data_IF_491330947528
#
_entry.id   IF_491330947528
#
_cell.length_a   1.000
_cell.length_b   1.000
_cell.length_c   1.000
_cell.angle_alpha   90.00
_cell.angle_beta   90.00
_cell.angle_gamma   90.00
#
_symmetry.space_group_name_H-M   'P 1'
#
loop_
_entity.id
_entity.type
_entity.pdbx_description
1 polymer ?
#
# COMPACT_ATOMS: atom_id res chain seq x y z
N UNK A 1 -7.94 -3.30 11.60
CA UNK A 1 -9.01 -3.88 10.25
C UNK A 1 -8.17 -4.78 10.13
N UNK A 2 -8.59 -6.38 10.60
CA UNK A 2 -8.01 -7.77 9.98
C UNK A 2 -8.29 -8.45 9.54
N UNK A 3 -8.42 -9.34 8.36
CA UNK A 3 -8.91 -10.50 7.77
C UNK A 3 -9.11 -11.72 8.46
N UNK A 4 -9.89 -12.66 8.32
CA UNK A 4 -10.13 -13.88 8.32
C UNK A 4 -8.67 -14.59 8.47
N UNK A 5 -7.91 -14.16 7.49
CA UNK A 5 -6.47 -15.11 6.99
C UNK A 5 -5.32 -14.21 8.12
N UNK A 6 -5.60 -13.51 8.92
CA UNK A 6 -4.66 -12.56 9.29
C UNK A 6 -4.92 -12.12 11.04
N UNK A 7 -6.51 -12.40 11.48
CA UNK A 7 -6.26 -12.09 12.52
C UNK A 7 -6.31 -13.02 13.82
N UNK A 8 -6.17 -14.25 13.87
CA UNK A 8 -5.18 -15.22 14.77
C UNK A 8 -3.74 -14.74 14.60
N UNK A 9 -3.00 -14.72 14.13
CA UNK A 9 -1.71 -14.13 13.76
C UNK A 9 -1.79 -13.07 14.45
N UNK A 10 -2.22 -12.00 13.87
CA UNK A 10 -2.05 -10.59 14.64
C UNK A 10 -2.60 -10.47 16.07
N UNK A 11 -2.94 -11.50 16.58
CA UNK A 11 -3.60 -11.91 17.80
C UNK A 11 -2.22 -12.63 18.77
N UNK A 12 -1.81 -13.64 18.24
CA UNK A 12 -0.38 -13.99 18.97
C UNK A 12 0.84 -12.75 19.03
N UNK A 13 1.11 -11.83 17.96
CA UNK A 13 1.89 -10.94 18.27
C UNK A 13 1.88 -10.01 19.17
N UNK A 14 0.39 -9.06 19.07
CA UNK A 14 0.18 -8.49 19.53
C UNK A 14 0.42 -7.88 20.83
N UNK A 15 0.14 -9.27 21.89
CA UNK A 15 1.00 -9.75 22.75
C UNK A 15 2.32 -9.39 23.74
N UNK A 16 2.92 -8.85 22.41
CA UNK A 16 4.22 -7.84 22.82
C UNK A 16 4.16 -6.65 23.48
N UNK A 17 2.92 -5.84 23.00
CA UNK A 17 2.81 -4.91 22.74
C UNK A 17 2.22 -3.98 24.69
N UNK A 18 1.81 -5.11 25.40
CA UNK A 18 0.95 -5.21 26.51
C UNK A 18 1.35 -4.07 27.89
N UNK A 19 2.77 -4.17 27.44
CA UNK A 19 3.43 -2.98 28.24
C UNK A 19 3.41 -1.57 27.54
N UNK A 20 3.31 -1.39 26.67
CA UNK A 20 3.65 -0.05 25.46
C UNK A 20 2.41 1.01 26.23
N UNK A 21 2.37 2.19 26.05
CA UNK A 21 1.68 2.95 26.37
C UNK A 21 0.45 3.54 24.93
N UNK A 22 -0.13 2.40 24.59
CA UNK A 22 -0.86 2.52 23.90
C UNK A 22 -2.35 1.47 23.55
N UNK A 23 -3.50 2.08 23.31
CA UNK A 23 -4.45 1.18 23.36
C UNK A 23 -4.67 0.50 21.74
N UNK A 24 -4.14 -1.51 21.69
CA UNK A 24 -4.33 -1.09 20.52
C UNK A 24 -6.26 -2.25 20.44
N UNK A 25 -6.87 -1.85 19.68
CA UNK A 25 -7.74 -2.73 19.08
C UNK A 25 -7.80 -3.43 18.19
N UNK A 26 -8.32 -4.57 17.43
CA UNK A 26 -8.88 -5.45 16.44
C UNK A 26 -10.13 -5.27 15.86
N UNK A 27 -10.58 -5.36 14.89
CA UNK A 27 -11.37 -5.88 14.38
C UNK A 27 -11.39 -6.56 12.93
N UNK A 28 -12.67 -7.50 12.54
CA UNK A 28 -12.01 -8.76 12.03
C UNK A 28 -13.01 -8.09 10.55
N UNK A 29 -12.96 -7.79 9.55
CA UNK A 29 -13.61 -7.45 8.07
C UNK A 29 -14.05 -8.46 8.21
N UNK A 30 -15.46 -8.45 7.37
CA UNK A 30 -16.33 -9.62 6.02
C UNK A 30 -15.61 -10.41 5.81
N UNK A 31 -16.35 -11.51 5.83
CA UNK A 31 -16.05 -12.81 5.11
C UNK A 31 -17.04 -12.83 4.09
N UNK A 32 -16.66 -12.74 2.20
CA UNK A 32 -17.68 -13.14 1.47
C UNK A 32 -17.56 -14.60 0.89
N UNK A 33 -18.34 -15.21 0.20
CA UNK A 33 -18.12 -16.65 -0.50
C UNK A 33 -17.61 -16.13 -1.97
N UNK A 34 -16.93 -16.62 -2.79
CA UNK A 34 -16.79 -16.57 -4.04
C UNK A 34 -17.46 -17.17 -4.46
N UNK A 35 -17.65 -16.70 -5.90
CA UNK A 35 -18.69 -16.67 -6.84
C UNK A 35 -18.36 -17.79 -8.08
N UNK A 36 -18.40 -18.15 -8.29
CA UNK A 36 -18.10 -19.59 -9.68
C UNK A 36 -18.66 -18.73 -10.79
N UNK A 37 -17.36 -18.50 -11.42
CA UNK A 37 -17.63 -17.75 -13.45
C UNK A 37 -18.47 -17.95 -13.78
N UNK A 38 -18.48 -18.95 -14.51
CA UNK A 38 -19.67 -19.73 -15.07
C UNK A 38 -21.17 -20.17 -14.48
N UNK A 39 -21.22 -20.63 -13.36
CA UNK A 39 -22.72 -21.01 -12.80
C UNK A 39 -23.17 -19.79 -12.25
N UNK A 40 -22.31 -18.36 -11.99
CA UNK A 40 -22.60 -17.30 -10.63
C UNK A 40 -23.07 -17.82 -9.68
N UNK A 41 -22.81 -19.07 -9.33
CA UNK A 41 -23.18 -19.66 -7.64
C UNK A 41 -22.07 -19.16 -6.80
N UNK A 42 -22.10 -19.09 -5.57
CA UNK A 42 -21.73 -19.15 -4.48
C UNK A 42 -20.56 -20.62 -4.68
N UNK A 43 -19.13 -20.55 -4.86
CA UNK A 43 -18.67 -21.51 -4.30
C UNK A 43 -18.74 -22.32 -3.12
N UNK A 44 -19.00 -21.58 -2.05
CA UNK A 44 -19.29 -21.89 -0.61
C UNK A 44 -20.25 -23.04 -0.23
N UNK A 45 -20.50 -23.93 -0.03
CA UNK A 45 -21.52 -24.76 0.34
C UNK A 45 -22.01 -24.65 1.45
N UNK A 46 -21.17 -24.18 2.55
CA UNK A 46 -21.66 -24.27 4.38
C UNK A 46 -20.75 -23.45 4.71
N UNK A 47 -21.55 -22.39 5.46
CA UNK A 47 -21.23 -21.17 6.41
C UNK A 47 -19.58 -21.37 6.77
N UNK A 48 -19.36 -22.61 7.49
CA UNK A 48 -18.05 -22.89 8.35
C UNK A 48 -17.33 -23.63 6.81
N UNK A 49 -17.60 -23.85 5.78
CA UNK A 49 -17.14 -24.32 4.63
C UNK A 49 -15.27 -24.25 4.51
N UNK A 50 -14.54 -24.37 3.70
CA UNK A 50 -13.35 -24.28 3.57
C UNK A 50 -12.86 -22.84 2.98
N UNK A 51 -11.83 -22.60 3.55
CA UNK A 51 -11.24 -21.11 3.60
C UNK A 51 -10.58 -20.71 2.52
N UNK A 52 -10.64 -21.58 1.72
CA UNK A 52 -10.51 -21.41 0.03
C UNK A 52 -11.36 -20.85 -0.71
N UNK A 53 -12.89 -21.37 0.11
CA UNK A 53 -14.13 -20.87 -0.82
C UNK A 53 -14.37 -19.41 -0.76
N UNK A 54 -14.07 -18.53 0.82
CA UNK A 54 -14.01 -17.20 0.72
C UNK A 54 -13.23 -15.97 0.54
N UNK A 55 -13.16 -15.42 0.98
CA UNK A 55 -12.62 -13.78 0.86
C UNK A 55 -12.95 -12.85 1.54
N UNK A 56 -11.83 -12.14 2.06
CA UNK A 56 -12.05 -10.33 2.38
C UNK A 56 -12.36 -9.70 0.91
N UNK A 57 -13.78 -8.81 0.73
CA UNK A 57 -14.37 -7.89 0.45
C UNK A 57 -14.31 -6.80 -0.30
N UNK A 58 -12.50 -6.72 -0.14
CA UNK A 58 -11.33 -5.63 -0.33
C UNK A 58 -12.09 -4.40 1.44
N UNK A 59 -10.76 -3.31 1.03
CA UNK A 59 -10.32 -2.56 1.80
C UNK A 59 -12.07 -1.10 2.44
N UNK A 60 -12.93 -1.23 1.25
CA UNK A 60 -14.35 -0.65 1.31
C UNK A 60 -15.31 -1.34 2.09
N UNK A 61 -15.23 -2.30 2.92
CA UNK A 61 -16.07 -2.87 3.73
C UNK A 61 -15.04 -2.46 5.72
N UNK A 62 -14.56 -1.60 5.64
CA UNK A 62 -14.03 -1.04 6.68
C UNK A 62 -15.64 0.06 7.12
N UNK A 63 -16.17 0.48 6.63
CA UNK A 63 -17.22 1.25 7.18
C UNK A 63 -18.65 0.23 7.85
N UNK A 64 -18.83 -0.83 7.21
CA UNK A 64 -19.61 -1.99 8.04
C UNK A 64 -18.87 -2.46 9.05
N UNK A 65 -18.06 -3.45 8.51
CA UNK A 65 -17.38 -4.05 9.89
C UNK A 65 -17.14 -3.20 11.04
N UNK A 66 -16.14 -1.89 10.75
CA UNK A 66 -15.90 -1.08 11.98
C UNK A 66 -17.27 -0.58 12.64
N UNK A 67 -17.98 -0.29 11.77
CA UNK A 67 -19.79 -0.11 12.79
C UNK A 67 -20.14 -1.25 13.30
N UNK A 68 -20.46 -2.55 12.56
CA UNK A 68 -20.81 -3.64 13.54
C UNK A 68 -20.10 -4.30 14.76
N UNK A 69 -18.92 -3.73 14.53
CA UNK A 69 -17.81 -4.26 15.79
C UNK A 69 -17.78 -3.68 17.18
N UNK A 70 -19.10 -2.39 16.86
CA UNK A 70 -19.36 -1.50 18.27
C UNK A 70 -18.27 -0.33 18.81
N UNK A 71 -16.97 -0.90 17.98
CA UNK A 71 -15.84 -0.08 18.17
C UNK A 71 -16.07 1.43 17.70
N UNK A 72 -16.90 2.12 16.56
CA UNK A 72 -17.11 2.97 15.98
C UNK A 72 -17.82 3.90 17.08
N UNK A 73 -18.85 3.25 17.89
CA UNK A 73 -19.97 4.06 19.00
C UNK A 73 -18.90 4.27 19.87
N UNK A 74 -18.36 3.24 20.64
CA UNK A 74 -17.40 3.09 21.60
C UNK A 74 -16.51 4.38 21.47
N UNK A 75 -16.01 4.70 20.65
CA UNK A 75 -14.85 6.03 20.00
C UNK A 75 -15.59 7.17 19.96
N UNK A 76 -17.05 7.29 19.36
CA UNK A 76 -17.56 7.94 19.27
C UNK A 76 -18.18 8.20 21.22
N UNK A 77 -18.12 7.43 21.74
CA UNK A 77 -18.47 7.66 23.52
C UNK A 77 -17.32 8.67 24.05
N UNK A 78 -16.10 8.13 23.39
CA UNK A 78 -15.24 8.78 24.05
C UNK A 78 -14.90 10.49 23.80
N UNK A 79 -15.66 10.88 22.98
CA UNK A 79 -15.46 11.91 22.18
C UNK A 79 -13.86 12.38 21.25
N UNK A 80 -13.97 10.59 20.19
CA UNK A 80 -13.23 10.65 19.17
C UNK A 80 -13.99 11.29 18.18
N UNK A 81 -13.70 12.39 17.04
CA UNK A 81 -13.88 12.78 16.15
C UNK A 81 -13.83 12.58 14.48
N UNK A 82 -12.59 11.90 14.71
CA UNK A 82 -11.74 11.80 12.96
C UNK A 82 -11.17 10.09 13.53
N UNK A 83 -11.24 9.52 12.40
CA UNK A 83 -10.26 8.17 12.13
C UNK A 83 -9.25 8.36 11.10
N UNK A 84 -8.02 8.63 11.07
CA UNK A 84 -7.07 8.17 10.36
C UNK A 84 -7.00 6.56 9.89
N UNK A 85 -7.23 6.28 8.15
CA UNK A 85 -7.10 5.06 8.06
C UNK A 85 -5.86 5.55 6.69
N UNK A 86 -4.77 4.11 6.92
CA UNK A 86 -4.15 3.96 5.96
C UNK A 86 -3.33 2.49 5.85
N UNK A 87 -2.85 1.90 4.82
CA UNK A 87 -2.46 0.80 4.59
C UNK A 87 -0.85 1.01 5.80
N UNK A 88 -0.97 -0.19 6.40
CA UNK A 88 0.21 -0.91 7.64
C UNK A 88 1.80 -1.16 6.70
N UNK A 89 1.51 -1.32 5.36
CA UNK A 89 2.87 -1.16 3.99
C UNK A 89 2.90 -0.08 3.91
N UNK A 90 2.28 0.87 4.43
CA UNK A 90 3.16 2.30 3.39
C UNK A 90 3.55 3.19 4.88
N UNK A 91 4.75 2.98 5.18
CA UNK A 91 5.72 3.63 6.09
C UNK A 91 5.60 5.57 6.33
N UNK A 92 5.52 5.54 4.88
CA UNK A 92 5.07 7.36 5.25
C UNK A 92 3.79 8.08 5.94
N UNK A 93 2.76 7.15 6.11
CA UNK A 93 1.88 7.65 6.38
C UNK A 93 1.67 7.78 7.99
N UNK A 94 2.24 8.31 8.48
CA UNK A 94 2.08 9.27 9.99
C UNK A 94 0.87 10.20 10.40
N UNK A 95 0.89 9.98 11.40
CA UNK A 95 -0.15 11.32 12.02
C UNK A 95 0.58 12.41 11.42
N UNK A 96 -0.12 13.59 10.66
CA UNK A 96 0.16 14.91 10.39
C UNK A 96 -1.05 15.96 11.16
N UNK A 97 0.01 16.12 11.95
CA UNK A 97 -0.42 17.38 13.21
C UNK A 97 -1.30 18.87 12.51
N UNK A 98 -0.51 18.97 11.22
CA UNK A 98 -1.19 20.01 10.02
C UNK A 98 -2.37 20.02 9.55
N UNK A 99 -2.44 18.76 9.07
CA UNK A 99 -3.35 17.68 8.35
C UNK A 99 -4.83 17.86 9.54
N UNK A 100 -4.49 17.55 10.76
CA UNK A 100 -5.45 17.59 12.10
C UNK A 100 -6.02 18.58 12.40
N UNK A 101 -4.80 19.52 12.45
CA UNK A 101 -4.95 20.89 13.09
C UNK A 101 -6.37 21.61 11.83
N UNK A 102 -5.82 21.28 10.42
CA UNK A 102 -6.83 21.87 9.53
C UNK A 102 -8.24 21.24 9.67
N UNK A 103 -8.24 19.92 10.00
CA UNK A 103 -9.76 19.44 9.89
C UNK A 103 -10.51 20.11 11.23
N UNK A 104 -9.93 19.83 12.40
CA UNK A 104 -10.40 20.35 13.86
C UNK A 104 -10.89 21.82 13.79
N UNK A 105 -9.75 23.07 12.95
CA UNK A 105 -9.57 24.17 13.13
C UNK A 105 -9.90 24.77 11.83
N UNK A 106 -11.14 24.43 10.92
CA UNK A 106 -11.50 24.96 9.43
C UNK A 106 -11.18 26.64 10.04
N UNK A 107 -10.70 27.39 8.79
CA UNK A 107 -10.06 28.99 9.01
C UNK A 107 -11.36 29.50 8.19
N UNK A 108 -12.60 28.80 7.57
CA UNK A 108 -13.70 29.69 7.06
C UNK A 108 -14.77 29.77 7.39
N UNK A 109 -15.83 29.92 7.01
CA UNK A 109 -17.10 29.65 7.51
C UNK A 109 -17.71 28.57 6.96
N UNK A 110 -17.07 27.54 6.67
CA UNK A 110 -17.50 26.21 6.20
C UNK A 110 -17.34 25.39 6.98
N UNK A 111 -18.32 24.43 6.92
CA UNK A 111 -18.24 22.99 7.88
C UNK A 111 -16.80 22.34 7.55
N UNK A 112 -16.48 21.94 9.22
CA UNK A 112 -15.03 20.90 8.73
C UNK A 112 -15.52 19.78 7.55
N UNK A 113 -14.70 19.52 7.09
CA UNK A 113 -15.06 18.39 6.20
C UNK A 113 -14.88 16.93 6.54
N UNK A 114 -16.26 16.30 6.21
CA UNK A 114 -16.38 14.93 7.13
C UNK A 114 -15.35 13.92 6.20
N UNK A 115 -15.03 13.95 4.94
CA UNK A 115 -13.85 13.20 4.36
C UNK A 115 -12.43 13.91 3.58
N UNK A 116 -11.76 13.83 4.09
CA UNK A 116 -10.37 14.31 3.42
C UNK A 116 -9.32 12.87 3.15
N UNK A 117 -8.99 13.09 1.46
CA UNK A 117 -8.06 11.91 0.88
C UNK A 117 -6.66 12.49 0.64
N UNK A 118 -5.76 12.07 1.25
CA UNK A 118 -4.06 12.82 1.20
C UNK A 118 -3.97 12.44 -0.64
N UNK A 119 -3.66 13.07 -1.48
CA UNK A 119 -2.83 12.67 -2.60
C UNK A 119 -1.76 13.04 -3.36
N UNK A 120 -0.97 12.69 -3.90
CA UNK A 120 0.41 12.49 -4.16
C UNK A 120 0.28 13.36 -5.27
N UNK A 121 1.70 13.57 -6.23
CA UNK A 121 1.86 13.96 -7.54
C UNK A 121 2.18 12.39 -8.05
N UNK A 122 1.77 12.45 -9.30
CA UNK A 122 2.11 11.16 -10.02
C UNK A 122 3.21 11.30 -10.86
N UNK A 123 4.00 9.86 -10.31
CA UNK A 123 4.94 9.94 -11.06
C UNK A 123 4.84 8.47 -12.45
N UNK A 124 5.71 8.60 -13.29
CA UNK A 124 5.51 7.30 -14.46
C UNK A 124 5.65 5.76 -13.72
N UNK A 125 5.68 5.86 -12.15
CA UNK A 125 5.27 4.55 -11.90
C UNK A 125 3.47 4.28 -11.82
N UNK A 126 3.30 5.76 -11.60
CA UNK A 126 1.79 5.87 -10.72
C UNK A 126 0.93 5.84 -12.19
N UNK A 127 1.29 5.38 -13.10
CA UNK A 127 -0.45 5.70 -14.40
C UNK A 127 -0.89 5.26 -14.23
N UNK A 128 -1.52 4.35 -13.38
CA UNK A 128 -2.29 3.51 -13.31
C UNK A 128 -3.39 3.18 -11.91
N UNK A 129 -2.67 4.34 -10.89
CA UNK A 129 -3.38 4.89 -10.06
C UNK A 129 -4.49 5.38 -9.94
N UNK A 130 -5.87 5.18 -9.31
CA UNK A 130 -6.59 6.04 -9.50
C UNK A 130 -6.67 7.73 -8.96
N UNK A 131 -7.13 8.41 -9.73
CA UNK A 131 -7.03 9.55 -9.52
C UNK A 131 -8.63 10.40 -8.78
N UNK A 132 -8.42 11.52 -8.11
CA UNK A 132 -9.69 12.66 -7.95
C UNK A 132 -10.36 13.34 -8.92
N UNK A 133 -11.38 13.14 -9.40
CA UNK A 133 -12.02 13.88 -10.53
C UNK A 133 -13.31 14.32 -9.64
N UNK A 134 -14.02 15.70 -10.16
CA UNK A 134 -15.12 15.93 -10.35
C UNK A 134 -16.11 15.48 -10.74
N UNK A 135 -17.08 15.05 -10.53
CA UNK A 135 -18.44 14.57 -11.30
C UNK A 135 -19.71 14.82 -10.72
N UNK A 136 -20.63 15.22 -11.01
CA UNK A 136 -22.42 15.59 -10.90
C UNK A 136 -21.66 16.85 -9.60
N UNK A 137 -20.58 17.69 -9.60
CA UNK A 137 -20.59 18.76 -8.32
C UNK A 137 -20.24 17.68 -7.14
N UNK A 138 -19.91 16.83 -7.11
CA UNK A 138 -18.96 16.11 -5.73
C UNK A 138 -17.48 15.36 -6.36
N UNK A 139 -17.09 15.28 -5.72
CA UNK A 139 -15.10 14.45 -5.66
C UNK A 139 -15.95 12.87 -5.61
N UNK A 140 -15.03 12.88 -6.47
CA UNK A 140 -15.19 11.00 -6.75
C UNK A 140 -14.02 10.63 -7.22
N UNK A 141 -13.50 9.58 -6.69
CA UNK A 141 -12.38 8.39 -7.24
C UNK A 141 -12.29 7.99 -8.14
N UNK A 142 -11.55 7.77 -9.55
CA UNK A 142 -11.78 7.37 -10.75
C UNK A 142 -10.83 6.28 -11.04
N UNK A 143 -11.08 5.13 -10.71
CA UNK A 143 -10.10 4.15 -11.13
C UNK A 143 -10.16 3.30 -12.27
N UNK A 144 -9.23 3.54 -13.14
CA UNK A 144 -9.08 2.55 -14.71
C UNK A 144 -10.04 1.73 -15.08
N UNK A 145 -10.72 1.02 -13.97
CA UNK A 145 -11.48 -0.11 -14.42
C UNK A 145 -12.99 0.44 -14.53
N UNK A 146 -12.86 1.94 -14.26
CA UNK A 146 -14.26 2.82 -14.73
C UNK A 146 -14.23 2.91 -15.90
N UNK A 147 -12.79 3.39 -16.84
CA UNK A 147 -12.62 4.51 -17.39
C UNK A 147 -12.64 3.65 -18.73
N UNK A 148 -13.73 3.75 -19.79
CA UNK A 148 -13.97 3.07 -21.06
C UNK A 148 -12.71 2.83 -22.35
N UNK A 149 -12.36 1.81 -22.55
CA UNK A 149 -11.03 0.75 -23.52
C UNK A 149 -10.77 2.54 -23.98
N UNK A 150 -11.12 3.47 -24.97
CA UNK A 150 -11.14 4.19 -25.70
C UNK A 150 -9.79 5.69 -25.46
N UNK A 151 -10.43 5.86 -23.67
CA UNK A 151 -10.13 7.23 -23.13
C UNK A 151 -8.85 6.48 -21.70
N UNK A 152 -8.05 5.14 -22.07
CA UNK A 152 -7.33 4.29 -21.24
C UNK A 152 -6.18 5.62 -21.34
N UNK A 153 -5.80 5.72 -22.40
CA UNK A 153 -4.60 6.46 -22.17
C UNK A 153 -4.79 7.55 -22.07
N UNK A 154 -5.74 8.79 -22.38
CA UNK A 154 -5.98 9.94 -21.36
C UNK A 154 -5.70 9.86 -19.90
N UNK A 155 -6.68 8.45 -19.25
CA UNK A 155 -6.12 8.34 -17.81
C UNK A 155 -5.22 8.27 -17.78
N UNK A 156 -4.25 7.66 -18.17
CA UNK A 156 -3.12 7.55 -18.18
C UNK A 156 -1.81 8.53 -18.08
N UNK A 157 -2.53 9.72 -18.40
CA UNK A 157 -1.65 11.28 -18.95
C UNK A 157 -1.61 11.44 -17.88
N UNK A 158 -0.35 11.84 -17.41
CA UNK A 158 -0.07 12.44 -16.36
C UNK A 158 -0.44 14.48 -16.41
N UNK A 159 -0.43 14.67 -17.44
CA UNK A 159 -0.55 15.95 -17.97
C UNK A 159 -2.16 16.28 -17.55
N UNK A 160 -3.19 15.59 -17.72
CA UNK A 160 -4.29 15.49 -17.52
C UNK A 160 -4.81 15.24 -16.25
N UNK A 161 -4.23 14.40 -15.94
CA UNK A 161 -4.50 13.88 -14.12
C UNK A 161 -3.18 13.83 -13.63
N UNK A 162 -2.44 14.51 -12.51
CA UNK A 162 -1.59 14.86 -12.25
C UNK A 162 -1.29 14.47 -11.01
N UNK A 163 -2.23 13.96 -10.19
CA UNK A 163 -1.99 13.36 -8.92
C UNK A 163 -2.92 12.23 -8.52
N UNK A 164 -2.60 11.17 -7.87
CA UNK A 164 -3.28 9.60 -7.58
C UNK A 164 -3.66 10.19 -5.89
N UNK A 165 -4.33 8.92 -5.68
CA UNK A 165 -4.92 8.26 -4.38
C UNK A 165 -3.31 8.07 -3.63
N UNK A 166 -3.17 8.57 -2.60
CA UNK A 166 -1.96 7.69 -1.43
C UNK A 166 -2.79 6.72 -0.63
N UNK A 167 -4.27 6.20 -0.77
CA UNK A 167 -4.75 5.64 0.52
C UNK A 167 -4.96 5.79 1.93
N UNK A 168 -4.26 7.13 1.99
CA UNK A 168 -3.96 8.09 3.57
C UNK A 168 -5.39 9.00 3.65
N UNK A 169 -6.63 8.36 4.53
CA UNK A 169 -7.79 9.02 4.40
C UNK A 169 -7.63 9.26 6.01
N UNK A 170 -8.56 10.52 5.86
CA UNK A 170 -9.15 11.25 7.40
C UNK A 170 -10.68 11.66 6.85
N UNK A 171 -11.56 10.52 8.56
CA UNK A 171 -12.85 10.38 8.07
C UNK A 171 -13.88 10.63 9.16
N UNK A 172 -14.57 11.70 8.95
CA UNK A 172 -15.29 11.97 9.95
C UNK A 172 -15.91 10.51 10.76
N UNK A 173 -16.10 10.75 12.27
CA UNK A 173 -16.83 9.20 12.50
C UNK A 173 -18.44 9.50 13.14
N UNK A 174 -18.76 10.78 13.42
CA UNK A 174 -20.27 11.10 13.30
C UNK A 174 -21.17 10.78 11.81
N UNK A 175 -20.12 11.32 11.28
CA UNK A 175 -20.60 10.92 9.19
C UNK A 175 -20.58 9.62 8.56
N UNK A 176 -19.60 8.37 9.22
CA UNK A 176 -19.47 7.16 8.83
C UNK A 176 -20.87 6.50 9.40
N UNK A 177 -21.40 6.98 11.06
CA UNK A 177 -22.41 6.61 11.37
C UNK A 177 -23.73 6.61 10.74
N UNK A 178 -23.68 8.16 10.31
CA UNK A 178 -24.72 8.62 9.43
C UNK A 178 -25.00 7.78 8.01
N UNK A 179 -23.92 7.52 7.18
CA UNK A 179 -24.38 7.43 5.85
C UNK A 179 -24.57 5.86 6.17
N UNK A 180 -23.97 5.01 7.00
CA UNK A 180 -24.35 3.62 7.33
C UNK A 180 -26.05 3.41 7.73
N UNK A 181 -26.04 4.20 8.68
CA UNK A 181 -27.72 4.18 9.39
C UNK A 181 -28.38 4.50 8.16
N UNK A 182 -28.34 5.72 7.47
CA UNK A 182 -29.29 6.35 6.53
C UNK A 182 -29.06 5.39 5.15
N UNK A 183 -27.99 4.26 4.95
CA UNK A 183 -27.93 3.60 3.85
C UNK A 183 -27.43 4.59 2.49
N UNK A 184 -26.69 5.45 2.75
CA UNK A 184 -26.40 6.57 1.78
C UNK A 184 -24.96 6.40 0.97
N UNK A 185 -23.78 5.30 1.80
CA UNK A 185 -23.10 4.89 1.33
C UNK A 185 -22.97 4.26 0.16
N UNK A 186 -22.54 4.95 -0.99
CA UNK A 186 -22.10 4.38 -2.32
C UNK A 186 -20.82 3.85 -2.74
N UNK A 187 -20.71 2.90 -3.05
CA UNK A 187 -18.85 2.41 -3.52
C UNK A 187 -19.26 1.60 -5.25
N UNK A 188 -18.49 1.97 -6.08
CA UNK A 188 -17.87 1.34 -7.01
C UNK A 188 -17.28 -0.43 -6.69
N UNK A 189 -18.02 -1.09 -7.50
CA UNK A 189 -18.00 -2.37 -7.32
C UNK A 189 -16.75 -2.65 -8.23
N UNK A 190 -15.96 -3.24 -7.87
CA UNK A 190 -14.45 -3.97 -8.31
C UNK A 190 -14.82 -5.73 -8.46
N UNK A 191 -15.00 -5.74 -9.74
CA UNK A 191 -14.96 -7.09 -10.21
C UNK A 191 -13.56 -7.90 -10.30
N UNK A 192 -13.19 -9.18 -9.33
CA UNK A 192 -12.14 -9.43 -9.76
C UNK A 192 -12.07 -10.95 -9.92
N UNK A 193 -11.31 -11.41 -11.22
CA UNK A 193 -11.70 -12.67 -11.86
C UNK A 193 -10.31 -13.12 -11.10
N UNK A 194 -10.61 -14.36 -11.07
CA UNK A 194 -9.16 -14.90 -10.63
C UNK A 194 -9.58 -16.44 -10.78
N UNK A 195 -8.48 -17.65 -11.01
CA UNK A 195 -8.47 -19.15 -10.80
C UNK A 195 -8.03 -19.71 -9.78
N UNK A 196 -8.50 -20.46 -8.92
CA UNK A 196 -8.42 -21.07 -8.37
C UNK A 196 -7.49 -22.44 -8.36
N UNK A 197 -6.64 -22.88 -7.18
CA UNK A 197 -5.23 -23.95 -7.83
C UNK A 197 -6.00 -25.55 -8.52
N UNK A 198 -7.47 -25.57 -7.97
CA UNK A 198 -8.31 -26.48 -8.80
C UNK A 198 -8.46 -26.18 -10.14
N UNK A 199 -8.21 -25.15 -10.83
CA UNK A 199 -8.09 -24.55 -11.72
C UNK A 199 -9.67 -23.98 -11.83
N UNK A 200 -10.87 -23.67 -11.34
CA UNK A 200 -12.04 -23.32 -11.24
C UNK A 200 -12.05 -21.57 -11.26
N UNK A 201 -12.48 -21.46 -12.22
CA UNK A 201 -12.56 -19.68 -12.38
C UNK A 201 -13.62 -19.22 -11.68
N UNK A 202 -13.16 -18.26 -11.08
CA UNK A 202 -14.33 -17.45 -9.59
C UNK A 202 -13.91 -16.06 -10.10
N UNK A 203 -15.15 -15.52 -9.55
CA UNK A 203 -15.52 -13.72 -9.58
C UNK A 203 -15.19 -13.67 -7.57
N UNK A 204 -14.38 -12.40 -7.93
CA UNK A 204 -14.44 -11.84 -6.15
C UNK A 204 -15.25 -10.41 -6.35
N UNK A 205 -16.06 -10.15 -5.70
CA UNK A 205 -16.65 -9.01 -5.46
C UNK A 205 -16.27 -7.94 -4.55
N UNK A 206 -15.49 -6.77 -5.39
CA UNK A 206 -14.65 -5.95 -3.46
C UNK A 206 -15.20 -4.40 -3.94
N UNK A 207 -14.81 -3.55 -2.62
CA UNK A 207 -15.18 -2.43 -2.94
C UNK A 207 -13.77 -2.00 -2.24
N UNK A 208 -13.61 0.04 -2.76
CA UNK A 208 -12.04 0.30 -2.61
C UNK A 208 -12.65 1.29 -1.12
N UNK A 209 -12.47 1.98 -0.14
CA UNK A 209 -12.50 2.61 0.69
C UNK A 209 -12.81 4.01 0.10
N UNK A 210 -11.49 4.10 -0.46
CA UNK A 210 -11.49 5.78 -0.91
C UNK A 210 -12.77 6.12 -1.83
N UNK A 211 -13.47 5.18 -3.00
CA UNK A 211 -14.84 5.53 -3.47
C UNK A 211 -16.20 5.98 -3.11
N UNK A 212 -15.79 5.33 -1.40
CA UNK A 212 -16.28 6.15 -0.55
C UNK A 212 -17.03 8.22 -0.53
N UNK A 213 -15.86 8.36 -1.13
CA UNK A 213 -15.56 9.94 -0.80
C UNK A 213 -16.72 10.69 -1.11
N UNK A 214 -17.96 10.20 -2.34
CA UNK A 214 -18.60 10.81 -2.52
C UNK A 214 -19.89 10.77 -1.91
N UNK A 215 -20.06 9.71 -1.00
CA UNK A 215 -21.14 9.70 -0.08
C UNK A 215 -20.80 10.44 1.52
N UNK A 216 -19.89 11.35 1.29
CA UNK A 216 -19.93 12.29 2.53
C UNK A 216 -19.69 14.08 1.82
N UNK A 217 -19.62 14.39 2.75
CA UNK A 217 -20.66 15.97 2.82
C UNK A 217 -19.13 17.01 2.98
N UNK A 218 -18.84 17.97 2.00
CA UNK A 218 -17.88 18.59 2.43
C UNK A 218 -16.38 18.22 1.85
N UNK A 219 -16.44 16.66 1.59
CA UNK A 219 -15.05 16.22 1.01
C UNK A 219 -14.25 16.85 0.15
N UNK A 220 -13.14 16.75 0.69
CA UNK A 220 -11.66 17.27 -0.27
C UNK A 220 -10.53 16.27 -0.50
N UNK A 221 -9.42 16.97 -0.44
CA UNK A 221 -8.17 16.10 -0.70
C UNK A 221 -7.27 17.58 -0.90
N UNK A 222 -5.99 16.90 -0.22
CA UNK A 222 -4.95 17.70 -0.06
C UNK A 222 -3.37 17.41 -0.61
N UNK A 223 -3.40 17.73 -1.19
CA UNK A 223 -1.53 16.93 -2.11
C UNK A 223 -0.77 17.23 -0.87
N UNK A 224 -0.49 16.31 -0.77
CA UNK A 224 0.81 16.06 0.03
C UNK A 224 2.16 15.67 -0.56
N UNK A 225 3.21 16.18 0.22
CA UNK A 225 4.68 15.54 -0.20
C UNK A 225 4.59 14.06 -0.21
N UNK A 226 4.98 13.10 -1.09
CA UNK A 226 5.46 11.74 -2.04
C UNK A 226 6.33 10.69 -0.48
N UNK A 227 6.88 11.79 0.58
CA UNK A 227 7.42 11.79 1.80
C UNK A 227 6.45 10.21 2.95
N UNK A 228 4.82 10.99 2.61
CA UNK A 228 3.42 10.26 3.02
C UNK A 228 3.28 9.11 2.15
N UNK A 229 3.82 8.97 0.95
CA UNK A 229 3.60 7.70 0.35
C UNK A 229 5.10 6.69 -0.11
N UNK A 230 5.03 6.18 0.96
CA UNK A 230 6.43 5.27 0.82
C UNK A 230 5.58 3.61 0.65
N UNK A 231 4.92 3.08 0.36
CA UNK A 231 4.32 1.90 0.22
C UNK A 231 5.69 0.98 -0.10
N UNK A 232 5.86 -0.01 0.48
CA UNK A 232 6.63 -1.34 0.86
C UNK A 232 6.13 -2.70 -0.10
N UNK A 233 5.68 -3.03 -0.88
CA UNK A 233 5.16 -3.71 -2.23
C UNK A 233 5.68 -5.23 -2.07
N UNK A 234 7.10 -4.53 -2.78
CA UNK A 234 8.03 -5.88 -3.11
C UNK A 234 9.34 -6.02 -2.53
N UNK A 235 10.27 -6.49 -2.24
CA UNK A 235 11.45 -6.84 -2.04
C UNK A 235 12.32 -5.66 -2.25
N UNK A 236 12.51 -4.78 -3.52
CA UNK A 236 13.20 -4.07 -4.07
C UNK A 236 12.62 -2.95 -3.35
N UNK A 237 11.56 -2.60 -2.49
CA UNK A 237 11.12 -1.80 -1.72
C UNK A 237 11.55 -1.41 -0.25
N UNK A 238 11.57 -2.85 -0.09
CA UNK A 238 12.51 -3.51 1.39
C UNK A 238 13.92 -3.14 1.14
N UNK A 239 14.24 -3.13 0.13
CA UNK A 239 15.93 -2.97 0.13
C UNK A 239 16.16 -1.34 0.52
N UNK A 240 15.26 -0.79 -0.21
CA UNK A 240 15.27 0.76 0.03
C UNK A 240 14.97 1.19 1.58
N UNK A 241 14.05 0.77 1.92
CA UNK A 241 13.44 1.18 3.50
C UNK A 241 14.73 0.53 4.19
N UNK A 242 15.24 -0.50 4.02
CA UNK A 242 16.26 -1.51 4.81
C UNK A 242 17.83 -0.35 5.03
N UNK A 243 17.82 0.29 4.13
CA UNK A 243 18.97 1.01 3.41
C UNK A 243 19.41 1.83 3.97
N UNK A 244 20.94 2.56 4.25
CA UNK A 244 21.54 4.16 4.46
C UNK A 244 20.37 5.10 4.06
N UNK A 245 19.71 4.82 2.76
CA UNK A 245 18.86 5.99 2.55
C UNK A 245 18.03 6.45 3.18
N UNK A 246 17.15 5.53 3.94
CA UNK A 246 16.75 5.69 5.30
C UNK A 246 17.15 5.82 6.74
N UNK A 247 17.10 6.77 7.61
CA UNK A 247 17.12 6.59 9.35
C UNK A 247 15.70 6.56 10.11
N UNK A 248 15.49 5.37 10.70
CA UNK A 248 14.88 4.99 11.90
C UNK A 248 15.10 5.82 12.80
N UNK A 249 14.04 6.88 13.18
CA UNK A 249 13.73 7.24 14.32
C UNK A 249 12.41 7.07 14.74
N UNK A 250 12.03 6.65 16.26
CA UNK A 250 11.02 6.29 17.13
C UNK A 250 10.21 5.81 16.53
N UNK A 251 10.55 4.73 15.23
CA UNK A 251 9.42 3.89 14.20
C UNK A 251 9.17 4.48 13.02
N UNK A 252 9.44 6.05 12.60
CA UNK A 252 9.39 6.70 11.68
C UNK A 252 10.27 6.91 10.50
N UNK A 253 10.29 6.69 9.40
CA UNK A 253 11.21 6.71 8.25
C UNK A 253 11.77 8.11 7.91
N UNK A 254 12.65 8.71 7.71
CA UNK A 254 13.31 9.80 7.06
C UNK A 254 14.38 9.15 6.24
N UNK A 255 14.32 10.22 5.05
CA UNK A 255 15.54 10.42 3.97
C UNK A 255 16.36 10.76 4.70
N UNK A 256 17.63 9.55 4.51
CA UNK A 256 19.04 10.44 5.31
C UNK A 256 19.29 11.73 4.62
N UNK A 257 19.97 12.83 5.52
CA UNK A 257 20.15 14.14 5.03
C UNK A 257 21.52 14.27 4.42
N UNK A 258 22.04 12.87 3.84
CA UNK A 258 22.91 12.89 3.29
C UNK A 258 23.03 12.80 1.78
N UNK A 259 21.84 12.40 1.83
CA UNK A 259 21.39 11.76 0.35
C UNK A 259 21.07 13.64 -0.90
N UNK A 260 22.11 13.97 -1.71
CA UNK A 260 22.61 14.90 -2.20
C UNK A 260 21.34 15.33 -3.28
N UNK A 261 20.22 14.26 -3.50
CA UNK A 261 18.81 14.49 -4.13
C UNK A 261 17.99 14.07 -3.68
N UNK A 262 16.51 14.90 -3.28
CA UNK A 262 15.35 14.27 -3.09
C UNK A 262 14.73 13.07 -3.60
N UNK A 263 14.83 12.83 -4.56
CA UNK A 263 14.46 11.28 -5.52
C UNK A 263 14.90 10.56 -4.84
N UNK A 264 14.01 9.38 -4.57
CA UNK A 264 14.23 7.97 -4.47
C UNK A 264 14.80 7.20 -5.77
N UNK A 265 15.76 6.46 -5.66
CA UNK A 265 16.32 5.28 -6.45
C UNK A 265 15.39 4.74 -6.99
N UNK A 266 15.47 4.17 -8.35
CA UNK A 266 14.82 2.95 -9.00
C UNK A 266 15.45 2.06 -8.90
N UNK A 267 14.65 1.04 -7.84
CA UNK A 267 15.21 -0.21 -7.81
C UNK A 267 14.29 -1.33 -8.44
N UNK A 268 15.08 -2.36 -8.98
CA UNK A 268 14.39 -3.33 -9.80
C UNK A 268 14.90 -4.56 -9.50
N UNK A 269 14.98 -5.38 -8.38
CA UNK A 269 15.11 -6.85 -8.30
C UNK A 269 14.34 -8.36 -9.04
N UNK A 270 14.63 -8.87 -9.34
CA UNK A 270 14.77 -9.84 -10.12
C UNK A 270 13.50 -10.58 -9.55
N UNK A 271 13.31 -12.41 -10.32
CA UNK A 271 12.25 -13.48 -8.95
C UNK A 271 13.37 -13.77 -8.74
N UNK A 272 14.57 -14.02 -8.75
CA UNK A 272 14.69 -14.43 -7.07
C UNK A 272 14.76 -13.77 -5.99
N UNK A 273 14.59 -12.60 -6.09
CA UNK A 273 14.46 -11.59 -4.72
C UNK A 273 12.98 -12.14 -4.51
N UNK A 274 11.63 -12.20 -5.05
CA UNK A 274 10.28 -12.17 -4.75
C UNK A 274 10.15 -12.51 -3.20
N UNK A 275 10.82 -14.16 -2.86
CA UNK A 275 10.67 -14.40 -1.77
C UNK A 275 11.43 -13.69 -0.38
N UNK A 276 10.73 -12.88 0.59
CA UNK A 276 11.80 -12.35 1.62
C UNK A 276 12.72 -13.05 2.12
N UNK A 277 12.61 -14.60 2.59
CA UNK A 277 13.38 -15.47 2.65
C UNK A 277 14.81 -15.46 1.78
N UNK A 278 14.54 -15.43 0.46
CA UNK A 278 15.22 -15.23 -1.15
C UNK A 278 16.53 -14.01 -1.28
N UNK A 279 15.47 -12.92 -0.86
CA UNK A 279 16.03 -12.03 -0.68
C UNK A 279 17.28 -11.71 0.52
N UNK A 280 16.83 -12.04 1.40
CA UNK A 280 17.28 -11.68 2.61
C UNK A 280 18.91 -12.82 3.23
N UNK A 281 18.88 -13.52 2.54
CA UNK A 281 19.67 -14.80 2.10
C UNK A 281 20.45 -14.07 0.92
N UNK A 282 20.65 -13.80 -0.02
CA UNK A 282 21.21 -12.86 -1.23
C UNK A 282 22.26 -11.80 -0.53
N UNK A 283 21.54 -10.86 0.41
CA UNK A 283 22.02 -10.01 1.22
C UNK A 283 22.91 -10.29 2.30
N UNK A 284 24.18 -10.38 2.30
CA UNK A 284 24.89 -10.81 3.31
C UNK A 284 25.06 -9.68 4.33
N UNK A 285 24.65 -8.11 3.77
CA UNK A 285 24.41 -7.18 4.33
C UNK A 285 24.15 -6.39 3.60
N UNK A 286 23.22 -5.52 4.01
CA UNK A 286 22.34 -3.93 3.08
C UNK A 286 23.32 -3.21 2.39
N UNK A 287 23.49 -3.17 1.21
CA UNK A 287 24.70 -2.25 0.53
C UNK A 287 24.44 -0.82 0.93
N UNK A 288 25.04 0.02 0.64
CA UNK A 288 25.03 1.42 0.75
C UNK A 288 24.86 1.72 -0.24
N UNK A 289 23.56 2.28 -0.82
CA UNK A 289 22.64 3.04 -1.55
C UNK A 289 22.28 4.66 -2.06
N UNK A 290 23.19 5.08 -0.89
CA UNK A 290 23.08 6.72 -0.66
C UNK A 290 23.45 7.89 -1.74
N UNK A 291 24.28 7.03 -2.74
CA UNK A 291 24.68 7.79 -3.94
C UNK A 291 23.80 6.82 -5.20
N UNK A 292 23.00 5.83 -5.06
CA UNK A 292 22.62 5.20 -6.45
C UNK A 292 21.38 5.74 -6.76
N UNK A 293 21.10 5.56 -8.10
CA UNK A 293 20.52 6.47 -8.71
C UNK A 293 18.89 4.97 -9.53
N UNK A 294 19.95 3.87 -10.10
CA UNK A 294 18.89 2.99 -10.58
C UNK A 294 19.80 1.82 -10.62
N UNK A 295 19.00 0.56 -10.35
CA UNK A 295 19.67 -0.53 -9.36
C UNK A 295 18.47 -1.51 -10.48
N UNK A 296 19.22 -2.32 -11.34
CA UNK A 296 18.29 -3.47 -12.11
C UNK A 296 19.51 -4.58 -11.40
N UNK A 297 18.51 -5.83 -11.40
CA UNK A 297 19.44 -6.94 -10.89
C UNK A 297 18.45 -8.26 -11.32
N UNK A 298 18.87 -9.15 -12.19
CA UNK A 298 18.37 -9.87 -12.99
C UNK A 298 19.35 -11.04 -13.08
N UNK A 299 18.68 -12.79 -12.49
CA UNK A 299 18.92 -13.82 -12.67
C UNK A 299 19.77 -14.53 -11.20
N UNK A 300 20.54 -15.23 -11.25
CA UNK A 300 21.23 -15.83 -9.49
C UNK A 300 22.42 -15.01 -9.27
N UNK A 301 21.76 -13.99 -8.29
CA UNK A 301 22.87 -13.10 -7.74
C UNK A 301 22.85 -12.69 -6.44
N UNK A 302 23.98 -12.84 -5.73
CA UNK A 302 24.14 -12.60 -4.81
C UNK A 302 25.23 -11.49 -4.20
N UNK A 303 24.86 -10.74 -3.06
CA UNK A 303 26.41 -10.00 -2.33
C UNK A 303 26.46 -9.92 -1.11
N UNK A 304 28.22 -9.88 -1.22
CA UNK A 304 28.87 -9.78 0.07
C UNK A 304 28.93 -8.58 1.12
N UNK A 305 29.52 -8.95 2.49
CA UNK A 305 28.93 -7.69 3.13
C UNK A 305 29.56 -6.18 2.61
N UNK A 306 29.29 -5.40 3.03
CA UNK A 306 30.16 -3.99 2.79
C UNK A 306 29.72 -3.39 1.03
N UNK A 307 28.84 -4.20 0.11
CA UNK A 307 28.81 -3.34 -0.90
C UNK A 307 28.39 -2.05 -0.98
N UNK A 308 29.12 -1.29 -2.14
CA UNK A 308 28.54 0.26 -2.33
C UNK A 308 27.77 -0.16 -3.75
N UNK A 309 26.83 0.59 -3.84
CA UNK A 309 26.28 0.77 -5.34
C UNK A 309 26.31 2.43 -5.61
N UNK A 310 26.13 2.88 -6.45
CA UNK A 310 26.55 4.64 -7.13
C UNK A 310 25.91 4.37 -8.25
N UNK A 311 25.11 6.06 -8.80
CA UNK A 311 25.01 6.26 -9.86
C UNK A 311 23.52 5.11 -10.48
N UNK A 312 24.34 4.35 -12.18
CA UNK A 312 23.30 3.67 -12.45
C UNK A 312 24.16 2.07 -12.13
N UNK A 313 24.24 1.11 -11.74
CA UNK A 313 24.17 -0.08 -11.92
C UNK A 313 23.12 -1.00 -12.52
N UNK A 314 23.94 -1.84 -13.12
CA UNK A 314 22.87 -3.09 -13.69
C UNK A 314 23.38 -4.47 -13.58
N UNK A 315 22.83 -5.50 -12.89
CA UNK A 315 23.61 -6.86 -12.61
C UNK A 315 22.76 -7.75 -13.50
N UNK A 316 23.42 -8.81 -14.56
CA UNK A 316 22.55 -9.53 -15.06
C UNK A 316 23.44 -10.73 -14.99
N UNK A 317 22.83 -12.09 -14.52
CA UNK A 317 22.78 -13.52 -14.81
C UNK A 317 22.14 -14.10 -15.53
N UNK A 318 22.72 -14.71 -16.38
CA UNK A 318 21.81 -15.60 -17.55
C UNK A 318 21.22 -16.35 -17.07
N UNK A 319 20.52 -16.89 -17.56
CA UNK A 319 20.14 -18.58 -17.35
C UNK A 319 21.36 -19.35 -17.25
N UNK A 320 21.33 -20.02 -16.03
CA UNK A 320 21.94 -21.35 -15.61
C UNK A 320 23.79 -20.34 -15.03
N UNK A 321 23.97 -19.27 -15.06
CA UNK A 321 24.51 -18.44 -14.46
C UNK A 321 24.67 -18.28 -13.23
N UNK A 322 25.59 -17.61 -11.88
CA UNK A 322 26.00 -17.22 -11.61
C UNK A 322 26.08 -16.06 -10.95
N UNK A 323 25.95 -14.84 -10.15
CA UNK A 323 26.80 -13.74 -10.27
C UNK A 323 27.14 -13.41 -8.54
N UNK A 324 28.22 -13.78 -7.78
CA UNK A 324 28.63 -13.13 -6.40
C UNK A 324 29.41 -12.04 -6.52
N UNK A 325 28.87 -11.29 -5.75
CA UNK A 325 29.27 -9.75 -5.74
C UNK A 325 30.03 -9.82 -4.93
N UNK A 326 31.67 -9.86 -4.47
CA UNK A 326 32.06 -9.88 -3.33
C UNK A 326 32.35 -8.72 -2.00
N UNK A 327 32.53 -9.06 -1.13
CA UNK A 327 32.85 -8.54 0.12
C UNK A 327 32.87 -6.91 -0.08
N UNK A 328 32.84 -5.99 0.01
CA UNK A 328 33.52 -4.90 0.01
C UNK A 328 33.62 -3.82 -1.35
N UNK A 329 33.08 -4.73 -2.77
CA UNK A 329 32.72 -4.29 -3.75
C UNK A 329 32.10 -2.71 -3.67
N UNK A 330 32.42 -2.01 -4.72
CA UNK A 330 31.95 -0.67 -4.99
C UNK A 330 31.67 -1.07 -6.49
N UNK A 331 30.10 -0.32 -6.78
CA UNK A 331 29.77 -0.43 -8.18
C UNK A 331 29.44 0.68 -8.72
N UNK A 332 30.00 1.61 -9.13
CA UNK A 332 29.66 2.87 -9.41
C UNK A 332 29.47 3.00 -11.48
N UNK A 333 28.02 3.41 -11.53
CA UNK A 333 27.88 3.32 -12.94
C UNK A 333 28.46 2.14 -14.10
N UNK A 334 28.51 0.80 -13.78
CA UNK A 334 28.65 -0.11 -14.42
C UNK A 334 27.47 -1.16 -14.77
N UNK A 335 27.60 -1.93 -15.57
CA UNK A 335 26.85 -3.07 -15.83
C UNK A 335 27.86 -4.43 -15.65
N UNK A 336 27.43 -4.98 -14.87
CA UNK A 336 28.21 -6.38 -14.67
C UNK A 336 27.06 -7.55 -14.71
N UNK A 337 28.06 -8.37 -16.09
CA UNK A 337 26.89 -9.51 -16.54
C UNK A 337 28.34 -10.81 -16.59
N UNK A 338 27.85 -12.19 -16.27
CA UNK A 338 28.53 -13.26 -16.82
C UNK A 338 27.99 -14.23 -15.68
N UNK A 339 29.35 -14.78 -15.63
CA UNK A 339 29.80 -16.17 -14.34
C UNK A 339 30.33 -16.42 -13.47
N UNK A 340 30.29 -15.83 -12.15
CA UNK A 340 31.20 -15.51 -11.36
C UNK A 340 30.78 -16.36 -9.96
N UNK A 341 31.48 -17.76 -9.47
CA UNK A 341 31.07 -18.06 -8.22
C UNK A 341 32.48 -17.37 -7.02
N UNK A 342 31.89 -17.53 -5.97
CA UNK A 342 32.93 -17.30 -4.77
C UNK A 342 33.13 -18.12 -3.66
N UNK A 343 34.14 -19.00 -3.45
CA UNK A 343 33.39 -20.06 -3.28
C UNK A 343 34.95 -19.82 -1.51
N UNK A 344 34.53 -20.04 -0.41
CA UNK A 344 34.89 -20.66 1.05
C UNK A 344 36.03 -21.19 0.69
N UNK A 345 37.30 -20.63 1.16
CA UNK A 345 38.41 -21.29 1.40
C UNK A 345 38.90 -22.23 2.35
#
# INVERSE_FOLDING_TARGET
MNSFNTDEDTHKVLRKYNQVKVSIFTFNQSRYPRINRESLLPVAKTATGEHEAWYPPGHGDVYESFYNSGLLQKFLDQGKEYMFVSNIDNMGANVDLNILNFLLNPQSKTAAPEFVMEVTDKTRADVKGGTLVEYRGKLRLLEIAQVPKDFVDEFKSVNKFRIFNTNNLWIKLDAVRRVIEDKTIHMEIIVNPKTMDDGTNIIQLETAVGAAIKSFEGAMCVNVPRSRFLPVKTSSDLLLVMSNLYSLKTGQLTMSPKRSFPSVPLVKLGTSFTKVKEFLWRFASIPNVLELDHLTVSGDVTFGKGVTLKGTVIIIANHGERIDIPPGAILENKIVSGNLRILDH
#
